data_IF_049683065869
#
_entry.id   IF_049683065869
#
_cell.length_a   1.000
_cell.length_b   1.000
_cell.length_c   1.000
_cell.angle_alpha   90.00
_cell.angle_beta   90.00
_cell.angle_gamma   90.00
#
_symmetry.space_group_name_H-M   'P 1'
#
loop_
_entity.id
_entity.type
_entity.pdbx_description
1 polymer ?
#
# COMPACT_ATOMS: atom_id res chain seq x y z
N UNK A 1 1.46 -0.77 13.85
CA UNK A 1 0.03 -0.55 13.98
C UNK A 1 -0.10 0.63 13.25
N UNK A 2 -0.49 0.66 12.35
CA UNK A 2 -1.63 1.77 12.39
C UNK A 2 -2.62 1.96 13.18
N UNK A 3 -2.84 3.76 12.70
CA UNK A 3 -3.45 4.91 13.83
C UNK A 3 -4.09 5.86 12.97
N UNK A 4 -5.23 5.59 12.50
CA UNK A 4 -6.00 6.93 12.28
C UNK A 4 -6.00 8.24 13.28
N UNK A 5 -6.59 8.95 13.11
CA UNK A 5 -6.56 10.11 14.51
C UNK A 5 -6.94 11.69 12.96
N UNK A 6 -8.86 11.54 13.39
CA UNK A 6 -9.80 12.49 12.97
C UNK A 6 -9.27 12.77 11.42
N UNK A 7 -9.42 11.90 10.27
CA UNK A 7 -9.54 11.95 8.73
C UNK A 7 -10.32 12.39 8.76
N UNK A 8 -10.50 13.57 7.91
CA UNK A 8 -11.23 14.13 7.41
C UNK A 8 -10.44 14.20 5.78
N UNK A 9 -11.66 13.89 4.43
CA UNK A 9 -11.59 14.20 3.49
C UNK A 9 -12.57 14.71 2.75
N UNK A 10 -12.36 15.69 1.50
CA UNK A 10 -13.59 16.18 0.77
C UNK A 10 -12.85 15.82 -0.30
N UNK A 11 -13.91 16.25 -1.69
CA UNK A 11 -13.72 16.56 -3.03
C UNK A 11 -14.53 17.15 -3.90
N UNK A 12 -14.42 18.44 -3.09
CA UNK A 12 -15.25 19.79 -4.10
C UNK A 12 -15.84 19.93 -2.90
N UNK A 13 -17.44 19.75 -2.52
CA UNK A 13 -18.73 19.99 -1.70
C UNK A 13 -18.83 18.71 -1.30
N UNK A 14 -18.37 17.71 -2.12
CA UNK A 14 -18.21 16.20 -1.04
C UNK A 14 -17.71 15.70 0.21
N UNK A 15 -17.89 15.75 1.40
CA UNK A 15 -17.18 15.63 2.55
C UNK A 15 -17.60 13.92 2.07
N UNK A 16 -16.31 13.40 2.08
CA UNK A 16 -15.78 11.66 1.86
C UNK A 16 -16.03 11.25 3.19
N UNK A 17 -14.84 11.94 4.18
CA UNK A 17 -14.38 11.24 5.27
C UNK A 17 -14.60 12.60 6.11
N UNK A 18 -15.26 11.95 7.69
CA UNK A 18 -15.64 13.15 8.11
C UNK A 18 -14.93 12.48 9.86
N UNK A 19 -13.91 13.15 9.85
CA UNK A 19 -13.09 13.12 11.18
C UNK A 19 -13.24 11.17 12.02
N UNK A 20 -12.63 10.40 10.93
CA UNK A 20 -12.47 8.95 11.38
C UNK A 20 -11.51 8.65 11.78
N UNK A 21 -11.88 8.05 12.95
CA UNK A 21 -10.49 7.48 13.74
C UNK A 21 -10.37 5.96 13.84
N UNK A 22 -9.48 5.20 13.88
CA UNK A 22 -9.41 3.60 13.52
C UNK A 22 -7.78 3.40 14.20
N UNK A 23 -7.69 2.53 14.89
CA UNK A 23 -7.06 1.95 14.84
C UNK A 23 -6.57 -0.07 14.37
N UNK A 24 -5.40 -0.15 13.89
CA UNK A 24 -5.34 -1.19 12.79
C UNK A 24 -3.91 -2.17 13.55
N UNK A 25 -4.29 -3.32 13.90
CA UNK A 25 -3.24 -3.77 15.18
C UNK A 25 -2.44 -4.45 13.91
N UNK A 26 -1.22 -4.82 14.92
CA UNK A 26 -0.40 -5.76 14.39
C UNK A 26 -0.84 -7.06 13.97
N UNK A 27 -0.07 -7.85 13.42
CA UNK A 27 -0.01 -9.06 13.34
C UNK A 27 -1.43 -9.72 13.40
N UNK A 28 -2.73 -8.76 13.13
CA UNK A 28 -4.32 -9.11 12.97
C UNK A 28 -4.64 -8.88 11.28
N UNK A 29 -5.70 -9.39 10.76
CA UNK A 29 -6.76 -9.03 10.09
C UNK A 29 -7.80 -8.06 10.90
N UNK A 30 -7.40 -7.01 9.51
CA UNK A 30 -7.99 -5.76 9.86
C UNK A 30 -9.27 -5.65 9.31
N UNK A 31 -10.55 -6.03 9.49
CA UNK A 31 -11.21 -4.99 8.34
C UNK A 31 -12.20 -4.03 8.30
N UNK A 32 -12.17 -3.46 7.16
CA UNK A 32 -12.70 -2.02 6.64
C UNK A 32 -14.16 -2.51 5.82
N UNK A 33 -15.21 -2.61 6.97
CA UNK A 33 -16.93 -2.68 6.05
C UNK A 33 -17.90 -1.57 5.91
N UNK A 34 -18.32 -1.54 5.10
CA UNK A 34 -19.24 -0.74 4.96
C UNK A 34 -19.68 -0.46 3.13
N UNK A 35 -21.13 0.34 2.86
CA UNK A 35 -21.76 0.44 1.58
C UNK A 35 -20.42 0.87 0.40
N UNK A 36 -21.00 0.30 -0.58
CA UNK A 36 -20.28 0.94 -1.72
C UNK A 36 -20.85 2.49 -1.76
N UNK A 37 -19.48 3.33 -2.08
CA UNK A 37 -19.11 4.66 -1.95
C UNK A 37 -19.05 4.97 -0.44
N UNK A 38 -19.46 4.57 0.42
CA UNK A 38 -18.81 5.04 2.14
C UNK A 38 -17.15 5.26 2.06
N UNK A 39 -16.29 5.52 1.05
CA UNK A 39 -15.28 6.49 1.73
C UNK A 39 -14.02 5.36 1.66
N UNK A 40 -14.61 4.37 1.94
CA UNK A 40 -13.53 3.14 2.37
C UNK A 40 -12.04 2.81 1.27
N UNK A 41 -12.21 3.18 0.38
CA UNK A 41 -11.33 2.94 -0.66
C UNK A 41 -10.29 4.95 -0.39
N UNK A 42 -10.72 5.66 -0.19
CA UNK A 42 -10.34 6.72 0.25
C UNK A 42 -9.67 7.32 0.98
N UNK A 43 -10.49 6.61 2.61
CA UNK A 43 -9.31 5.97 3.89
C UNK A 43 -8.23 5.23 3.87
N UNK A 44 -8.38 4.41 2.67
CA UNK A 44 -6.90 3.20 2.34
C UNK A 44 -6.46 4.00 2.05
N UNK A 45 -6.61 5.10 0.63
CA UNK A 45 -5.56 5.95 0.26
C UNK A 45 -5.25 6.79 0.80
N UNK A 46 -5.83 7.57 1.75
CA UNK A 46 -4.98 8.25 2.76
C UNK A 46 -3.81 7.67 3.93
N UNK A 47 -4.71 6.62 4.36
CA UNK A 47 -3.58 5.51 5.44
C UNK A 47 -2.30 5.46 4.48
N UNK A 48 -1.82 4.95 3.12
CA UNK A 48 -0.91 4.86 2.43
C UNK A 48 -0.29 6.26 2.41
N UNK A 49 -0.77 7.74 2.40
CA UNK A 49 -0.25 8.47 1.40
C UNK A 49 -0.37 8.51 0.01
N UNK A 50 -1.39 7.79 -0.56
CA UNK A 50 -1.57 8.22 -2.03
C UNK A 50 -2.87 9.13 -2.20
N UNK A 51 -4.01 9.85 -0.33
CA UNK A 51 -4.51 11.10 -0.96
C UNK A 51 -3.94 11.67 0.33
N UNK A 52 -3.57 12.92 0.48
CA UNK A 52 -3.39 13.56 1.28
C UNK A 52 -5.03 13.65 2.20
N UNK A 53 -4.95 14.02 3.74
CA UNK A 53 -6.03 14.29 4.36
C UNK A 53 -6.44 15.65 4.26
N UNK A 54 -7.27 16.23 4.37
CA UNK A 54 -7.54 17.55 4.86
C UNK A 54 -7.43 17.65 6.04
N UNK A 55 -7.86 17.11 7.07
CA UNK A 55 -7.66 17.08 8.63
C UNK A 55 -7.19 15.71 9.47
N UNK A 56 -6.59 15.95 10.05
CA UNK A 56 -6.19 14.71 11.20
C UNK A 56 -5.25 13.87 10.64
N UNK A 57 -4.53 13.04 11.85
CA UNK A 57 -2.86 12.40 11.30
C UNK A 57 -3.19 10.69 10.90
N UNK A 58 -1.97 9.98 10.25
CA UNK A 58 -1.59 8.82 10.37
C UNK A 58 -0.69 8.33 10.89
N UNK A 59 -0.34 7.42 11.49
CA UNK A 59 0.20 7.36 12.49
C UNK A 59 0.78 6.30 12.06
N UNK A 60 1.95 5.52 11.91
CA UNK A 60 2.91 4.25 11.89
C UNK A 60 3.74 4.04 13.20
N UNK A 61 3.64 3.04 13.73
CA UNK A 61 3.85 2.46 15.34
C UNK A 61 4.40 3.99 15.72
N UNK A 62 3.49 4.39 15.99
CA UNK A 62 3.44 5.87 16.79
C UNK A 62 4.36 7.14 16.20
N UNK A 63 5.10 6.97 14.78
CA UNK A 63 5.47 8.31 13.83
C UNK A 63 4.61 8.77 12.97
N UNK A 64 4.57 9.63 12.99
CA UNK A 64 3.11 10.59 12.49
C UNK A 64 3.46 10.94 11.15
N UNK A 65 3.45 9.91 10.01
CA UNK A 65 2.96 9.73 8.56
C UNK A 65 2.88 11.30 7.96
N UNK A 66 1.66 11.83 8.68
CA UNK A 66 0.90 13.02 7.95
C UNK A 66 1.91 14.08 7.97
N UNK A 67 2.67 14.77 8.84
CA UNK A 67 3.51 15.39 8.73
C UNK A 67 5.22 15.57 8.52
N UNK A 68 4.83 14.03 8.09
CA UNK A 68 6.60 13.59 7.30
C UNK A 68 6.69 14.23 6.38
N UNK A 69 8.30 14.61 5.84
CA UNK A 69 8.55 15.10 4.47
C UNK A 69 8.77 13.92 3.61
N UNK A 70 8.61 14.08 1.87
CA UNK A 70 8.51 13.25 1.13
C UNK A 70 9.70 12.14 1.08
N UNK A 71 10.46 11.94 1.90
CA UNK A 71 11.89 11.31 1.64
C UNK A 71 11.48 10.31 2.75
N UNK A 72 10.97 10.49 4.31
CA UNK A 72 10.51 10.06 5.42
C UNK A 72 9.50 9.00 5.04
N UNK A 73 8.32 9.65 4.39
CA UNK A 73 7.33 8.85 3.68
C UNK A 73 7.98 7.89 2.79
N UNK A 74 8.78 7.89 1.92
CA UNK A 74 9.19 7.02 1.14
C UNK A 74 9.61 5.81 1.92
N UNK A 75 9.93 5.91 2.62
CA UNK A 75 10.86 5.11 3.91
C UNK A 75 9.64 3.97 4.61
N UNK A 76 8.78 4.83 5.00
CA UNK A 76 7.53 3.96 5.06
C UNK A 76 6.99 3.19 4.37
N UNK A 77 6.87 3.94 3.16
CA UNK A 77 6.18 3.13 2.13
C UNK A 77 6.96 2.03 1.64
N UNK A 78 8.17 1.80 1.95
CA UNK A 78 9.06 0.35 1.31
C UNK A 78 8.51 -0.77 2.64
N UNK A 79 7.65 -0.59 3.67
CA UNK A 79 7.68 -1.59 4.57
C UNK A 79 5.95 -1.47 4.59
N UNK A 80 5.04 -1.13 3.05
CA UNK A 80 3.94 -1.18 3.35
C UNK A 80 3.68 -1.87 1.71
N UNK A 81 3.05 -3.30 1.85
CA UNK A 81 2.55 -3.75 0.71
C UNK A 81 1.01 -3.24 0.74
N UNK A 82 0.90 -2.88 -1.17
CA UNK A 82 -0.85 -2.45 -1.48
C UNK A 82 -1.13 -3.38 -2.57
N UNK A 83 -2.07 -3.69 -2.57
CA UNK A 83 -3.49 -4.57 -3.42
C UNK A 83 -4.31 -3.62 -4.15
N UNK A 84 -4.05 -3.34 -5.25
CA UNK A 84 -5.00 -2.31 -5.76
C UNK A 84 -6.58 -3.64 -6.54
N UNK A 85 -7.31 -2.61 -6.63
CA UNK A 85 -8.96 -3.62 -7.08
C UNK A 85 -8.45 -2.77 -8.61
N UNK A 86 -7.83 -3.02 -9.27
CA UNK A 86 -7.18 -3.04 -10.78
C UNK A 86 -5.94 -4.21 -10.70
N UNK A 87 -5.34 -4.68 -11.74
CA UNK A 87 -3.97 -5.11 -11.66
C UNK A 87 -3.10 -4.44 -11.04
N UNK A 88 -2.74 -2.80 -11.44
CA UNK A 88 -1.89 -2.08 -11.28
C UNK A 88 -0.37 -2.95 -11.71
N UNK A 89 -0.65 -3.77 -12.79
CA UNK A 89 0.44 -4.31 -13.81
C UNK A 89 1.46 -3.74 -14.60
N UNK A 90 2.73 -3.75 -14.87
CA UNK A 90 2.73 -3.29 -16.61
C UNK A 90 2.36 -4.26 -17.27
N UNK A 91 1.59 -4.36 -18.72
CA UNK A 91 1.00 -5.15 -19.15
C UNK A 91 2.44 -5.21 -20.19
N UNK A 92 3.49 -4.22 -20.63
CA UNK A 92 4.46 -4.66 -21.50
C UNK A 92 5.50 -5.46 -20.82
N UNK A 93 5.52 -5.98 -19.51
CA UNK A 93 6.30 -6.59 -18.74
C UNK A 93 5.76 -8.21 -18.63
N UNK A 94 6.76 -9.29 -18.08
CA UNK A 94 5.83 -10.23 -18.07
C UNK A 94 6.10 -10.61 -16.55
N UNK A 95 5.66 -11.96 -16.48
CA UNK A 95 5.02 -12.01 -14.80
C UNK A 95 6.41 -11.92 -13.91
N UNK A 96 7.38 -11.91 -13.99
CA UNK A 96 8.99 -12.25 -13.43
C UNK A 96 9.19 -10.69 -13.09
N UNK A 97 9.08 -9.98 -14.24
CA UNK A 97 9.64 -8.19 -14.55
C UNK A 97 8.79 -7.71 -13.27
N UNK A 98 7.14 -7.98 -13.76
CA UNK A 98 6.30 -7.34 -12.65
C UNK A 98 6.93 -7.51 -10.98
N UNK A 99 7.23 -8.92 -10.52
CA UNK A 99 7.65 -9.10 -9.26
C UNK A 99 9.05 -8.86 -8.88
N UNK A 100 9.31 -8.59 -10.24
CA UNK A 100 11.16 -8.07 -10.06
C UNK A 100 11.10 -6.47 -10.02
N UNK A 101 10.47 -5.86 -10.19
CA UNK A 101 9.89 -4.55 -10.55
C UNK A 101 10.66 -3.16 -9.31
N UNK A 102 9.66 -4.14 -7.82
CA UNK A 102 10.04 -3.53 -6.68
C UNK A 102 11.14 -3.60 -6.21
N UNK A 103 12.04 -4.89 -6.42
CA UNK A 103 13.08 -4.78 -6.02
C UNK A 103 14.39 -4.43 -6.77
N UNK A 104 14.21 -3.81 -8.24
CA UNK A 104 14.80 -3.16 -8.86
C UNK A 104 15.13 -1.66 -8.67
N UNK A 105 13.66 -1.24 -7.85
CA UNK A 105 13.60 0.36 -7.54
C UNK A 105 13.75 0.40 -5.84
N UNK A 106 14.51 -0.51 -5.51
CA UNK A 106 14.51 -0.08 -4.16
C UNK A 106 15.17 -0.97 -3.02
N UNK A 107 16.10 -2.01 -3.92
CA UNK A 107 16.90 -2.76 -3.34
C UNK A 107 18.06 -2.80 -4.03
N UNK A 108 19.41 -3.09 -3.42
CA UNK A 108 20.64 -2.82 -4.21
C UNK A 108 21.24 -4.30 -4.51
N UNK A 109 20.15 -5.43 -4.63
CA UNK A 109 20.23 -6.65 -4.75
C UNK A 109 21.06 -6.96 -6.11
N UNK A 110 21.55 -8.26 -6.12
CA UNK A 110 22.30 -8.54 -7.56
C UNK A 110 21.02 -9.26 -8.15
N UNK A 111 21.22 -9.61 -9.32
CA UNK A 111 20.19 -9.99 -10.53
C UNK A 111 19.88 -11.46 -10.11
N UNK A 112 20.66 -12.29 -10.11
CA UNK A 112 20.31 -13.69 -9.47
C UNK A 112 19.69 -13.48 -8.40
N UNK A 113 20.16 -12.90 -7.17
CA UNK A 113 19.04 -12.73 -5.90
C UNK A 113 18.29 -12.27 -5.95
N UNK A 114 17.65 -10.88 -6.99
CA UNK A 114 16.46 -10.86 -7.18
C UNK A 114 15.13 -11.83 -8.13
N UNK A 115 15.92 -12.78 -8.56
CA UNK A 115 15.63 -13.72 -9.24
C UNK A 115 15.23 -15.06 -8.62
N UNK A 116 15.86 -15.29 -7.46
CA UNK A 116 15.50 -16.16 -6.23
C UNK A 116 14.45 -15.77 -5.52
N UNK A 117 14.30 -14.55 -5.24
CA UNK A 117 13.05 -13.77 -4.38
C UNK A 117 11.86 -13.90 -5.67
N UNK A 118 12.00 -13.32 -6.64
CA UNK A 118 10.88 -13.45 -7.56
C UNK A 118 10.35 -15.60 -7.86
N UNK A 119 11.21 -16.39 -7.67
CA UNK A 119 10.50 -17.67 -7.68
C UNK A 119 9.89 -17.68 -6.11
N UNK A 120 10.79 -17.58 -5.42
CA UNK A 120 10.42 -17.69 -3.77
C UNK A 120 8.88 -17.32 -3.60
N UNK A 121 8.83 -15.79 -4.17
CA UNK A 121 7.22 -15.23 -4.11
C UNK A 121 6.57 -16.21 -4.71
N UNK A 122 6.72 -16.34 -6.09
CA UNK A 122 5.82 -16.99 -7.04
C UNK A 122 4.95 -18.31 -6.47
N UNK A 123 6.56 -19.10 -5.66
CA UNK A 123 5.87 -20.87 -5.28
C UNK A 123 4.68 -20.41 -3.89
N UNK A 124 5.04 -18.68 -3.22
CA UNK A 124 4.43 -19.03 -1.89
C UNK A 124 2.64 -18.51 -2.50
N UNK A 125 2.18 -18.32 -3.60
CA UNK A 125 0.96 -18.24 -4.06
C UNK A 125 0.85 -19.30 -5.56
N UNK A 126 1.08 -20.21 -4.79
CA UNK A 126 1.32 -21.48 -5.66
C UNK A 126 1.21 -21.25 -7.64
N UNK A 127 1.59 -20.09 -7.97
CA UNK A 127 1.92 -19.80 -9.07
C UNK A 127 2.66 -20.60 -9.78
N UNK A 128 2.30 -21.40 -10.45
CA UNK A 128 3.24 -22.68 -11.20
C UNK A 128 3.55 -21.86 -12.53
N UNK A 129 5.11 -21.32 -12.67
CA UNK A 129 5.25 -21.42 -13.61
C UNK A 129 5.12 -22.07 -15.34
N UNK A 130 4.34 -21.69 -15.80
CA UNK A 130 3.96 -22.36 -17.19
C UNK A 130 5.69 -21.65 -17.49
N UNK A 131 6.22 -22.77 -18.28
CA UNK A 131 7.34 -22.68 -19.17
C UNK A 131 6.79 -21.99 -20.35
N UNK A 132 6.63 -20.91 -20.67
CA UNK A 132 6.62 -20.05 -21.99
C UNK A 132 6.78 -18.37 -21.61
N UNK A 133 7.84 -18.49 -22.03
CA UNK A 133 7.63 -16.88 -22.85
C UNK A 133 9.55 -16.53 -21.68
#
# INVERSE_FOLDING_TARGET
MIELRNISKSFGDQNVLRGVSAQFQKGKVNFVIGRSGSGKSVMTKCTVGLLEPDEGHVLFDGRNFTDMSLLERKNIRKEIGMLFQGSALFDSMTVAENVMFPLKMFSHMLEQEMLDRVKYCLKRVDFRFARKY
#
